data_IF_726873356086
#
_entry.id   IF_726873356086
#
_cell.length_a   1.000
_cell.length_b   1.000
_cell.length_c   1.000
_cell.angle_alpha   90.00
_cell.angle_beta   90.00
_cell.angle_gamma   90.00
#
_symmetry.space_group_name_H-M   'P 1'
#
loop_
_entity.id
_entity.type
_entity.pdbx_description
1 polymer ?
#
# COMPACT_ATOMS: atom_id res chain seq x y z
N UNK A 1 32.89 101.38 -9.93
CA UNK A 1 33.19 101.76 -8.92
C UNK A 1 32.33 101.43 -8.07
N UNK A 2 32.18 100.27 -7.03
CA UNK A 2 30.94 99.99 -6.00
C UNK A 2 30.14 99.34 -6.85
N UNK A 3 29.87 98.07 -5.84
CA UNK A 3 29.66 97.18 -4.79
C UNK A 3 28.27 97.76 -4.67
N UNK A 4 27.94 96.33 -3.88
CA UNK A 4 26.37 96.03 -2.69
C UNK A 4 24.92 95.51 -3.61
N UNK A 5 24.33 95.35 -3.41
CA UNK A 5 24.23 94.17 -2.14
C UNK A 5 22.74 93.56 -2.50
N UNK A 6 22.97 92.15 -2.13
CA UNK A 6 21.61 91.24 -1.48
C UNK A 6 20.80 90.92 -2.25
N UNK A 7 19.45 89.97 -2.07
CA UNK A 7 19.77 88.65 -1.53
C UNK A 7 19.14 87.24 -2.43
N UNK A 8 19.32 86.28 -2.11
CA UNK A 8 18.71 85.33 -3.48
C UNK A 8 17.61 84.32 -2.91
N UNK A 9 16.74 83.66 -3.84
CA UNK A 9 15.60 82.97 -3.78
C UNK A 9 15.59 81.59 -3.46
N UNK A 10 16.30 80.81 -2.25
CA UNK A 10 15.51 79.41 -1.97
C UNK A 10 15.03 78.33 -3.20
N UNK A 11 16.15 77.28 -3.71
CA UNK A 11 15.55 76.17 -3.78
C UNK A 11 16.94 75.46 -4.27
N UNK A 12 17.03 73.95 -3.84
CA UNK A 12 16.04 72.48 -3.38
C UNK A 12 17.40 71.59 -3.00
N UNK A 13 17.03 71.54 -1.27
CA UNK A 13 17.96 70.33 -1.07
C UNK A 13 16.70 69.12 -0.75
N UNK A 14 16.46 67.73 -1.74
CA UNK A 14 15.42 67.44 -1.80
C UNK A 14 15.52 65.80 -2.82
N UNK A 15 17.13 65.24 -2.94
CA UNK A 15 17.04 64.45 -3.92
C UNK A 15 17.83 63.01 -3.34
N UNK A 16 18.38 63.20 -2.86
CA UNK A 16 19.80 62.15 -2.03
C UNK A 16 18.97 60.78 -0.91
N UNK A 17 18.26 61.66 0.20
CA UNK A 17 17.45 60.51 1.23
C UNK A 17 16.70 59.52 0.77
N UNK A 18 16.03 59.50 -0.75
CA UNK A 18 15.09 58.34 -1.02
C UNK A 18 15.38 57.59 -1.68
N UNK A 19 16.65 57.17 -2.82
CA UNK A 19 18.13 56.54 -3.20
C UNK A 19 17.99 55.50 -2.20
N UNK A 20 18.49 55.97 -0.58
CA UNK A 20 19.23 55.03 0.37
C UNK A 20 18.60 54.17 0.82
N UNK A 21 17.20 55.01 1.25
CA UNK A 21 15.95 54.10 1.76
C UNK A 21 15.67 53.17 0.88
N UNK A 22 15.56 52.92 -0.55
CA UNK A 22 14.79 52.12 -1.15
C UNK A 22 16.18 50.72 -1.53
N UNK A 23 17.35 51.63 -1.69
CA UNK A 23 18.32 50.69 -1.63
C UNK A 23 18.54 49.31 -0.26
N UNK A 24 18.36 50.25 0.79
CA UNK A 24 18.32 49.30 2.21
C UNK A 24 17.23 48.71 2.45
N UNK A 25 16.05 48.91 1.96
CA UNK A 25 14.94 47.84 2.13
C UNK A 25 15.11 46.92 1.10
N UNK A 26 15.30 47.33 -0.38
CA UNK A 26 15.63 45.97 -1.03
C UNK A 26 16.97 45.36 -0.88
N UNK A 27 18.06 45.76 -0.08
CA UNK A 27 18.83 44.65 0.73
C UNK A 27 18.63 43.84 1.22
N UNK A 28 17.42 44.30 2.23
CA UNK A 28 16.95 43.78 3.39
C UNK A 28 15.77 43.07 3.39
N UNK A 29 15.02 43.25 1.82
CA UNK A 29 14.15 42.04 1.30
C UNK A 29 14.56 40.64 0.41
N UNK A 30 16.05 41.20 -0.15
CA UNK A 30 17.00 40.13 -0.29
C UNK A 30 17.12 39.06 0.36
N UNK A 31 17.54 39.84 1.75
CA UNK A 31 18.31 38.97 3.05
C UNK A 31 17.12 38.66 3.65
N UNK A 32 15.68 38.92 3.71
CA UNK A 32 14.48 38.38 3.89
C UNK A 32 14.32 37.17 3.20
N UNK A 33 14.12 37.27 1.71
CA UNK A 33 14.20 35.71 1.22
C UNK A 33 14.50 35.03 0.43
N UNK A 34 16.40 35.42 1.09
CA UNK A 34 17.63 34.67 1.57
C UNK A 34 17.71 33.52 2.77
N UNK A 35 17.19 34.32 3.64
CA UNK A 35 17.13 33.67 5.19
C UNK A 35 15.77 33.10 5.29
N UNK A 36 14.74 32.96 4.42
CA UNK A 36 13.84 32.64 4.81
C UNK A 36 13.35 31.04 4.01
N UNK A 37 14.90 31.14 3.15
CA UNK A 37 14.82 30.00 2.10
C UNK A 37 15.72 28.64 2.92
N UNK A 38 16.40 29.32 3.86
CA UNK A 38 17.75 27.90 4.45
C UNK A 38 17.04 27.28 5.72
N UNK A 39 16.20 27.88 6.47
CA UNK A 39 15.79 26.89 7.25
C UNK A 39 14.70 25.74 7.40
N UNK A 40 14.49 25.73 5.80
CA UNK A 40 13.65 24.19 5.51
C UNK A 40 14.35 23.77 4.82
N UNK A 41 15.65 23.70 4.63
CA UNK A 41 16.60 23.07 3.77
C UNK A 41 16.82 22.09 4.68
N UNK A 42 17.01 21.51 5.60
CA UNK A 42 17.25 20.64 6.38
C UNK A 42 16.37 20.11 7.13
N UNK A 43 15.23 20.25 7.05
CA UNK A 43 14.41 19.54 7.35
C UNK A 43 13.98 17.94 6.82
N UNK A 44 14.46 17.55 6.48
CA UNK A 44 14.29 16.07 6.32
C UNK A 44 14.71 15.05 7.56
N UNK A 45 13.59 14.37 6.91
CA UNK A 45 13.49 13.29 8.38
C UNK A 45 14.61 12.19 8.43
N UNK A 46 15.77 12.40 9.05
CA UNK A 46 16.97 11.73 9.15
C UNK A 46 16.81 9.99 10.11
N UNK A 47 16.09 9.19 9.59
CA UNK A 47 15.35 8.18 9.92
C UNK A 47 15.32 7.18 8.87
N UNK A 48 16.18 5.83 9.12
CA UNK A 48 14.73 4.76 8.42
C UNK A 48 13.45 4.20 8.59
N UNK A 49 13.16 4.01 7.34
CA UNK A 49 11.80 3.44 7.79
C UNK A 49 11.12 2.21 6.67
N UNK A 50 10.10 2.06 6.53
CA UNK A 50 9.16 0.86 6.30
C UNK A 50 7.88 1.65 5.87
N UNK A 51 7.42 0.98 4.47
CA UNK A 51 6.53 1.55 3.49
C UNK A 51 5.72 0.31 3.46
N UNK A 52 4.35 0.00 3.85
CA UNK A 52 3.80 -0.76 3.94
C UNK A 52 2.68 -0.50 2.82
N UNK A 53 2.50 -1.51 2.07
CA UNK A 53 1.18 -1.14 1.52
C UNK A 53 0.22 -2.70 0.74
N UNK A 54 -1.08 -2.10 0.79
CA UNK A 54 -2.30 -3.48 0.61
C UNK A 54 -3.16 -2.73 -0.26
N UNK A 55 -3.89 -3.44 -1.13
CA UNK A 55 -4.78 -3.26 -1.83
C UNK A 55 -5.38 -4.37 -1.80
N UNK A 56 -7.06 -3.85 -1.47
CA UNK A 56 -8.01 -4.63 -1.45
C UNK A 56 -8.91 -4.71 -2.21
N UNK A 57 -9.47 -5.49 -3.56
CA UNK A 57 -10.43 -5.13 -4.61
C UNK A 57 -11.80 -6.06 -3.69
N UNK A 58 -12.40 -5.40 -4.24
CA UNK A 58 -13.89 -5.61 -4.00
C UNK A 58 -14.72 -5.84 -5.30
N UNK A 59 -14.74 -6.66 -5.70
CA UNK A 59 -15.46 -7.28 -6.86
C UNK A 59 -17.27 -7.59 -6.81
N UNK A 60 -17.79 -7.04 -6.02
CA UNK A 60 -19.45 -7.54 -5.41
C UNK A 60 -20.44 -8.41 -7.28
N UNK A 61 -19.88 -7.94 -8.30
CA UNK A 61 -20.92 -8.75 -9.38
C UNK A 61 -20.11 -9.48 -10.06
N UNK A 62 -19.02 -9.63 -10.11
CA UNK A 62 -17.93 -10.24 -11.08
C UNK A 62 -18.14 -11.50 -11.54
N UNK A 63 -17.72 -12.05 -12.50
CA UNK A 63 -17.97 -13.40 -12.74
C UNK A 63 -16.33 -14.26 -12.63
N UNK A 64 -15.34 -13.45 -12.16
CA UNK A 64 -13.96 -14.06 -12.37
C UNK A 64 -13.49 -14.30 -11.00
N UNK A 65 -14.79 -15.53 -10.36
CA UNK A 65 -14.46 -16.66 -9.84
C UNK A 65 -13.50 -18.00 -9.89
N UNK A 66 -13.51 -18.02 -11.73
CA UNK A 66 -12.94 -18.93 -11.89
C UNK A 66 -11.37 -19.11 -10.87
N UNK A 67 -10.81 -20.31 -10.96
CA UNK A 67 -9.44 -20.02 -10.20
C UNK A 67 -8.24 -19.67 -10.92
N UNK A 68 -8.49 -19.61 -11.95
CA UNK A 68 -7.54 -19.28 -13.02
C UNK A 68 -7.22 -17.66 -13.06
N UNK A 69 -8.84 -16.93 -13.29
CA UNK A 69 -8.42 -15.57 -12.79
C UNK A 69 -8.08 -15.02 -12.14
N UNK A 70 -8.56 -15.90 -10.95
CA UNK A 70 -8.04 -15.19 -9.33
C UNK A 70 -6.78 -15.46 -9.33
N UNK A 71 -5.68 -16.10 -9.74
CA UNK A 71 -4.82 -16.56 -9.29
C UNK A 71 -4.20 -15.16 -10.47
N UNK A 72 -4.29 -15.15 -11.56
CA UNK A 72 -3.64 -13.58 -12.18
C UNK A 72 -3.65 -12.74 -11.58
N UNK A 73 -5.46 -12.25 -11.32
CA UNK A 73 -5.56 -10.86 -9.94
C UNK A 73 -4.77 -10.99 -8.85
N UNK A 74 -4.54 -11.95 -7.88
CA UNK A 74 -4.03 -11.96 -6.59
C UNK A 74 -2.31 -11.31 -7.02
N UNK A 75 -1.77 -12.37 -8.34
CA UNK A 75 -0.53 -12.16 -8.40
C UNK A 75 -0.24 -10.39 -9.33
N UNK A 76 -1.52 -9.95 -9.60
CA UNK A 76 -0.97 -8.52 -10.33
C UNK A 76 -1.60 -7.38 -9.01
N UNK A 77 -2.08 -7.74 -8.30
CA UNK A 77 -2.43 -6.97 -6.81
C UNK A 77 -1.06 -6.85 -6.68
N UNK A 78 -0.92 -8.19 -5.92
CA UNK A 78 0.73 -8.21 -5.35
C UNK A 78 1.81 -7.23 -6.09
N UNK A 79 2.13 -7.70 -7.28
CA UNK A 79 3.06 -6.82 -7.87
C UNK A 79 2.56 -5.65 -8.17
N UNK A 80 1.50 -4.84 -8.50
CA UNK A 80 1.18 -3.59 -8.16
C UNK A 80 1.36 -3.03 -6.51
N UNK A 81 1.01 -3.40 -5.44
CA UNK A 81 1.34 -3.17 -4.27
C UNK A 81 2.69 -3.37 -4.30
N UNK A 82 3.61 -3.79 -4.37
CA UNK A 82 5.23 -4.10 -4.49
C UNK A 82 5.72 -2.29 -4.80
N UNK A 83 5.03 -2.11 -6.71
CA UNK A 83 5.54 -1.10 -7.23
C UNK A 83 4.96 -0.04 -6.70
N UNK A 84 3.76 0.06 -6.84
CA UNK A 84 3.55 1.69 -5.64
C UNK A 84 4.25 1.54 -4.51
N UNK A 85 4.73 0.54 -3.29
CA UNK A 85 5.72 0.82 -2.31
C UNK A 85 7.32 1.41 -2.45
N UNK A 86 7.90 0.67 -3.74
CA UNK A 86 8.70 0.81 -4.23
C UNK A 86 8.99 2.43 -4.84
N UNK A 87 8.12 2.96 -6.18
CA UNK A 87 8.21 4.33 -6.13
C UNK A 87 7.60 5.29 -5.28
N UNK A 88 6.84 5.14 -3.98
CA UNK A 88 6.49 5.71 -2.73
C UNK A 88 7.72 5.99 -2.13
N UNK A 89 8.55 4.76 -1.82
CA UNK A 89 9.71 4.99 -0.99
C UNK A 89 11.06 5.94 -2.10
N UNK A 90 11.42 5.75 -3.29
CA UNK A 90 11.97 6.49 -4.04
C UNK A 90 11.54 8.28 -3.88
N UNK A 91 10.29 8.54 -4.19
CA UNK A 91 9.83 9.58 -4.07
C UNK A 91 10.24 9.96 -2.96
N UNK A 92 9.63 9.99 -2.14
CA UNK A 92 9.85 9.98 -0.79
C UNK A 92 10.90 10.36 0.63
N UNK A 93 12.33 9.51 -0.44
CA UNK A 93 13.64 9.81 0.03
C UNK A 93 14.34 10.80 -0.29
N UNK A 94 13.87 10.94 -1.90
CA UNK A 94 14.04 12.07 -2.76
C UNK A 94 13.38 13.79 -2.09
N UNK A 95 12.44 13.42 -1.18
CA UNK A 95 11.91 14.88 -0.85
C UNK A 95 11.98 14.53 0.72
N UNK A 96 11.59 13.89 1.39
CA UNK A 96 11.26 14.19 2.67
C UNK A 96 12.31 13.00 4.27
N UNK A 97 12.67 11.85 3.54
CA UNK A 97 13.48 11.06 3.90
C UNK A 97 15.10 11.24 3.91
N UNK A 98 16.05 11.61 4.42
CA UNK A 98 17.46 10.98 4.40
C UNK A 98 18.11 9.66 4.34
N UNK A 99 17.14 8.91 5.51
CA UNK A 99 17.29 7.33 5.51
C UNK A 99 16.40 6.50 4.51
N UNK A 100 17.03 5.28 4.25
CA UNK A 100 16.14 4.45 3.56
C UNK A 100 15.26 4.06 4.13
N UNK A 101 13.80 3.92 3.29
CA UNK A 101 12.73 3.22 3.01
C UNK A 101 12.58 2.05 2.38
N UNK A 102 12.18 1.39 3.70
CA UNK A 102 12.05 -0.58 2.70
C UNK A 102 10.60 -1.19 3.13
N UNK A 103 10.81 -1.26 1.82
CA UNK A 103 9.19 -1.88 1.37
C UNK A 103 8.96 -2.75 1.75
N UNK A 104 7.23 -3.15 2.28
CA UNK A 104 7.29 -4.14 3.01
C UNK A 104 6.20 -4.46 2.03
N UNK A 105 5.71 -5.72 1.01
CA UNK A 105 4.90 -5.69 0.60
C UNK A 105 3.81 -6.49 0.58
N UNK A 106 2.81 -6.67 0.85
CA UNK A 106 1.60 -7.33 1.13
C UNK A 106 0.25 -6.85 0.15
N UNK A 107 0.21 -7.84 -0.28
CA UNK A 107 -1.65 -7.59 -0.89
C UNK A 107 -2.52 -7.76 0.28
N UNK A 108 -2.21 -8.72 1.27
CA UNK A 108 -3.06 -9.08 2.10
C UNK A 108 -2.76 -7.82 3.97
N UNK A 109 -3.82 -7.64 4.51
CA UNK A 109 -3.40 -7.03 5.00
C UNK A 109 -3.08 -7.67 6.64
N UNK A 110 -3.56 -8.94 6.58
CA UNK A 110 -3.13 -10.19 7.64
C UNK A 110 -1.80 -10.41 7.51
N UNK A 111 -1.33 -10.38 6.46
CA UNK A 111 -0.09 -10.82 6.27
C UNK A 111 0.91 -9.85 7.48
N UNK A 112 0.42 -8.27 6.98
CA UNK A 112 1.09 -7.32 7.56
C UNK A 112 0.76 -7.10 8.59
N UNK A 113 -0.30 -7.38 9.55
CA UNK A 113 -1.12 -7.26 10.91
C UNK A 113 -0.11 -6.81 12.15
N UNK A 114 0.64 -8.29 12.57
CA UNK A 114 1.62 -7.85 13.16
C UNK A 114 2.76 -7.03 13.41
N UNK A 115 3.30 -6.80 11.92
CA UNK A 115 4.36 -5.63 12.37
C UNK A 115 3.75 -3.93 11.63
N UNK A 116 2.40 -4.11 11.95
CA UNK A 116 1.98 -2.77 11.22
C UNK A 116 1.56 -2.13 12.66
N UNK A 117 1.03 -3.50 13.67
CA UNK A 117 0.66 -3.39 15.42
C UNK A 117 2.24 -3.36 15.84
N UNK A 118 3.49 -3.88 16.15
CA UNK A 118 4.52 -4.07 16.66
C UNK A 118 5.85 -2.96 15.94
N UNK A 119 5.35 -2.42 15.08
CA UNK A 119 6.74 -2.22 14.31
C UNK A 119 8.29 -2.33 14.19
N UNK A 120 9.00 -1.49 14.06
CA UNK A 120 10.24 -2.04 15.20
C UNK A 120 10.32 -0.34 15.66
N UNK A 121 11.19 -0.37 17.19
CA UNK A 121 11.37 1.09 17.71
C UNK A 121 12.48 1.34 16.88
N UNK A 122 12.35 3.00 17.18
CA UNK A 122 12.93 3.97 16.44
C UNK A 122 12.84 4.04 14.95
N UNK A 123 11.93 3.39 14.68
CA UNK A 123 11.59 3.24 13.15
C UNK A 123 10.08 3.94 12.55
N UNK A 124 10.31 4.85 11.62
CA UNK A 124 8.92 4.92 11.02
C UNK A 124 7.96 4.12 9.93
N UNK A 125 7.16 4.09 10.01
CA UNK A 125 6.05 3.06 9.11
C UNK A 125 5.10 4.41 8.71
N UNK A 126 4.97 3.96 7.28
CA UNK A 126 3.86 4.36 6.26
C UNK A 126 3.28 3.44 6.34
N UNK A 127 2.06 3.07 6.34
CA UNK A 127 0.96 2.74 5.51
C UNK A 127 0.12 2.92 4.45
N UNK A 128 -0.45 2.47 3.52
CA UNK A 128 -0.94 3.13 2.10
C UNK A 128 -1.94 1.90 1.67
N UNK A 129 -2.95 2.19 2.35
CA UNK A 129 -4.33 1.08 2.04
C UNK A 129 -5.16 1.49 1.09
N UNK A 130 -5.04 1.01 -0.31
CA UNK A 130 -6.08 0.96 -1.03
C UNK A 130 -7.29 0.39 -1.41
N UNK A 131 -8.51 0.63 -1.47
CA UNK A 131 -9.93 -0.16 -1.71
C UNK A 131 -10.45 0.33 -2.87
N UNK A 132 -10.79 -0.70 -3.87
CA UNK A 132 -10.89 -0.62 -5.04
C UNK A 132 -12.20 -1.01 -5.49
N UNK A 133 -13.45 -0.34 -5.35
CA UNK A 133 -15.17 -1.09 -6.02
C UNK A 133 -14.92 -1.03 -7.30
N UNK A 134 -15.12 -2.43 -8.03
CA UNK A 134 -15.24 -2.55 -9.26
C UNK A 134 -17.13 -2.84 -9.56
N UNK A 135 -17.29 -2.20 -10.44
CA UNK A 135 -18.72 -2.73 -10.87
C UNK A 135 -19.18 -2.46 -12.72
N UNK A 136 -19.91 -2.99 -13.26
CA UNK A 136 -20.95 -2.31 -14.43
C UNK A 136 -22.09 -1.31 -13.86
N UNK A 137 -21.78 0.07 -14.80
CA UNK A 137 -22.58 0.57 -14.65
C UNK A 137 -23.51 0.92 -15.74
N UNK A 138 -25.30 0.59 -15.37
CA UNK A 138 -25.79 0.56 -16.51
C UNK A 138 -26.44 1.90 -16.92
N UNK A 139 -25.52 2.61 -17.44
CA UNK A 139 -25.01 3.81 -18.25
C UNK A 139 -26.55 4.83 -18.93
N UNK A 140 -27.30 3.89 -19.77
CA UNK A 140 -29.10 4.37 -19.14
C UNK A 140 -29.53 3.42 -20.11
N UNK A 141 -30.87 3.32 -19.56
CA UNK A 141 -31.93 2.27 -20.57
C UNK A 141 -32.54 2.08 -21.53
N UNK A 142 -31.56 1.73 -22.31
CA UNK A 142 -32.10 0.82 -23.52
C UNK A 142 -30.98 -0.63 -23.75
N UNK A 143 -29.98 -0.19 -22.56
CA UNK A 143 -28.89 -1.10 -23.34
C UNK A 143 -29.11 -2.51 -22.13
N UNK A 144 -29.54 -2.61 -21.19
CA UNK A 144 -29.68 -3.66 -20.09
C UNK A 144 -30.60 -4.69 -21.00
N UNK A 145 -31.29 -5.40 -21.93
CA UNK A 145 -32.03 -5.00 -22.36
C UNK A 145 -32.84 -4.23 -22.86
N UNK A 146 -33.81 -3.38 -23.75
CA UNK A 146 -34.72 -4.69 -24.50
C UNK A 146 -34.10 -5.31 -25.43
N UNK A 147 -34.77 -6.51 -25.25
CA UNK A 147 -35.56 -7.48 -24.73
C UNK A 147 -35.06 -9.27 -25.19
N UNK A 148 -34.00 -9.41 -24.72
CA UNK A 148 -33.52 -10.81 -24.69
C UNK A 148 -33.73 -11.59 -26.19
N UNK A 149 -33.81 -10.78 -27.19
CA UNK A 149 -34.05 -11.14 -28.64
C UNK A 149 -33.31 -10.13 -29.49
N UNK A 150 -33.00 -9.25 -29.43
CA UNK A 150 -32.81 -8.13 -30.48
C UNK A 150 -31.03 -7.87 -30.09
N UNK A 151 -30.56 -8.49 -29.13
CA UNK A 151 -29.01 -8.35 -29.08
C UNK A 151 -27.99 -8.97 -30.15
N UNK A 152 -28.90 -10.06 -30.67
CA UNK A 152 -28.09 -10.19 -32.06
C UNK A 152 -27.74 -9.73 -32.99
N UNK A 153 -28.33 -8.44 -33.37
CA UNK A 153 -28.15 -7.41 -34.60
C UNK A 153 -27.51 -6.35 -33.66
N UNK A 154 -26.49 -6.05 -32.33
CA UNK A 154 -26.27 -4.83 -31.71
C UNK A 154 -24.71 -4.73 -32.39
N UNK A 155 -24.63 -3.55 -33.09
CA UNK A 155 -23.01 -2.82 -33.38
C UNK A 155 -22.07 -3.00 -32.51
N UNK A 156 -20.38 -2.89 -32.94
CA UNK A 156 -19.45 -2.64 -31.94
C UNK A 156 -19.97 -1.12 -31.04
N UNK A 157 -20.79 -0.69 -30.82
CA UNK A 157 -20.97 0.72 -30.35
C UNK A 157 -21.01 -0.18 -28.25
N UNK A 158 -19.92 1.24 -27.78
CA UNK A 158 -19.64 1.25 -26.38
C UNK A 158 -20.96 1.28 -25.55
N UNK A 159 -22.01 0.86 -25.34
CA UNK A 159 -22.95 0.85 -24.90
C UNK A 159 -22.74 0.50 -23.33
N UNK A 160 -21.57 -0.23 -22.64
CA UNK A 160 -21.34 -0.48 -21.58
C UNK A 160 -20.46 0.11 -20.55
N UNK A 161 -20.55 0.50 -19.60
CA UNK A 161 -19.60 1.34 -18.81
C UNK A 161 -18.71 0.79 -17.63
N UNK A 162 -17.62 -0.14 -17.86
CA UNK A 162 -17.21 -0.64 -16.48
C UNK A 162 -16.23 0.80 -15.52
N UNK A 163 -16.79 0.98 -13.96
CA UNK A 163 -16.17 1.72 -13.26
C UNK A 163 -15.31 1.67 -12.33
N UNK A 164 -14.61 2.03 -11.66
CA UNK A 164 -13.60 1.97 -10.46
C UNK A 164 -14.04 3.01 -9.72
N UNK A 165 -14.24 2.63 -8.40
CA UNK A 165 -14.16 4.42 -7.20
C UNK A 165 -12.91 2.93 -6.44
N UNK A 166 -11.82 3.70 -5.94
CA UNK A 166 -10.36 3.29 -5.48
C UNK A 166 -10.43 4.72 -4.28
N UNK A 167 -10.58 4.50 -2.83
CA UNK A 167 -10.20 4.75 -2.09
C UNK A 167 -8.87 4.55 -1.15
N UNK A 168 -8.04 5.63 -1.00
CA UNK A 168 -6.66 5.31 -0.37
C UNK A 168 -6.86 5.95 0.69
N UNK A 169 -6.31 5.51 2.21
CA UNK A 169 -5.96 5.70 3.71
C UNK A 169 -4.29 5.79 3.82
N UNK A 170 -3.64 6.86 3.90
CA UNK A 170 -1.80 6.96 4.29
C UNK A 170 -2.05 7.34 5.39
N UNK A 171 -1.13 6.44 6.57
CA UNK A 171 -1.26 6.67 7.78
C UNK A 171 0.61 6.27 8.32
N UNK A 172 0.76 7.34 8.72
CA UNK A 172 2.21 7.90 9.19
C UNK A 172 2.28 7.25 10.53
N UNK A 173 3.15 6.54 10.96
CA UNK A 173 3.67 6.00 12.81
C UNK A 173 4.91 6.26 13.14
N UNK A 174 5.32 6.58 14.09
CA UNK A 174 6.65 6.20 14.46
C UNK A 174 6.58 5.54 15.88
N UNK A 175 7.37 4.83 15.97
CA UNK A 175 7.65 3.54 17.09
C UNK A 175 9.06 4.28 18.34
N UNK A 176 8.41 4.36 19.47
CA UNK A 176 9.75 4.99 19.81
C UNK A 176 10.49 3.65 20.51
N UNK A 177 11.53 4.05 21.32
CA UNK A 177 12.31 2.94 21.59
C UNK A 177 12.05 1.93 22.68
N UNK A 178 11.08 2.44 23.43
CA UNK A 178 9.65 1.62 24.30
C UNK A 178 8.72 0.84 23.56
N UNK A 179 8.77 1.32 22.58
CA UNK A 179 7.69 0.33 21.62
C UNK A 179 6.34 1.30 21.52
N UNK A 180 6.33 2.50 21.55
CA UNK A 180 4.97 3.27 22.06
C UNK A 180 5.14 3.37 20.25
N UNK A 181 3.66 3.34 19.57
CA UNK A 181 3.03 3.71 18.40
C UNK A 181 2.54 5.31 18.44
N UNK A 182 3.21 5.87 17.81
CA UNK A 182 2.50 7.19 17.59
C UNK A 182 2.45 7.48 16.03
N UNK A 183 0.99 7.91 16.41
CA UNK A 183 0.49 8.33 14.77
C UNK A 183 0.39 9.94 14.15
N UNK A 184 1.15 9.70 13.33
CA UNK A 184 1.71 10.96 13.19
C UNK A 184 1.09 12.02 11.99
N UNK A 185 0.09 11.94 10.98
CA UNK A 185 -0.26 12.09 9.79
C UNK A 185 -1.23 10.81 9.54
N UNK A 186 -2.35 11.07 9.28
CA UNK A 186 -3.58 10.05 8.59
C UNK A 186 -4.11 10.93 7.23
N UNK A 187 -3.85 11.18 5.79
CA UNK A 187 -4.63 11.59 4.85
C UNK A 187 -5.70 10.58 4.34
N UNK A 188 -6.63 10.86 3.26
CA UNK A 188 -7.19 9.62 3.02
C UNK A 188 -7.56 10.62 1.26
N UNK A 189 -7.29 9.69 0.60
CA UNK A 189 -7.27 9.87 -1.19
C UNK A 189 -7.69 9.47 -1.81
N UNK A 190 -8.73 9.81 -3.02
CA UNK A 190 -10.11 9.14 -4.01
C UNK A 190 -9.52 9.30 -5.32
N UNK A 191 -9.39 8.45 -5.90
CA UNK A 191 -9.62 7.94 -7.69
C UNK A 191 -11.05 7.63 -8.27
N UNK A 192 -11.09 7.85 -9.60
CA UNK A 192 -12.13 6.88 -9.81
C UNK A 192 -12.14 7.14 -11.13
N UNK A 193 -12.18 5.77 -12.30
CA UNK A 193 -12.25 5.52 -13.47
C UNK A 193 -13.12 4.90 -14.20
N UNK A 194 -13.08 5.36 -15.62
CA UNK A 194 -14.28 4.43 -16.22
C UNK A 194 -13.84 3.71 -17.50
N UNK A 195 -13.95 2.93 -18.01
CA UNK A 195 -13.55 2.12 -19.32
C UNK A 195 -15.26 1.63 -19.89
N UNK A 196 -15.25 1.98 -21.34
CA UNK A 196 -16.16 1.53 -21.78
C UNK A 196 -15.80 0.58 -23.07
N UNK A 197 -17.10 -0.73 -23.14
CA UNK A 197 -16.96 -1.77 -24.34
C UNK A 197 -18.26 -2.03 -24.78
N UNK A 198 -18.34 -2.98 -25.88
CA UNK A 198 -19.27 -3.47 -26.42
C UNK A 198 -20.02 -4.45 -25.80
N UNK A 199 -21.33 -5.01 -25.71
CA UNK A 199 -21.85 -6.17 -25.43
C UNK A 199 -20.92 -7.68 -25.54
N UNK A 200 -20.31 -7.94 -26.35
CA UNK A 200 -19.53 -9.15 -25.76
C UNK A 200 -18.25 -9.05 -24.64
N UNK A 201 -17.21 -7.63 -24.94
CA UNK A 201 -17.22 -7.14 -23.98
C UNK A 201 -17.17 -7.45 -22.76
N UNK A 202 -18.61 -6.56 -22.26
CA UNK A 202 -18.95 -6.81 -21.11
C UNK A 202 -19.89 -8.12 -21.25
N UNK A 203 -19.34 -9.22 -21.84
CA UNK A 203 -19.83 -10.31 -21.38
C UNK A 203 -18.54 -11.15 -21.38
N UNK A 204 -17.39 -11.07 -22.03
CA UNK A 204 -15.99 -11.88 -21.89
C UNK A 204 -15.81 -11.32 -20.87
N UNK A 205 -15.05 -12.46 -19.77
CA UNK A 205 -14.53 -12.49 -18.62
C UNK A 205 -12.91 -12.11 -18.98
N UNK A 206 -12.53 -12.54 -19.79
CA UNK A 206 -10.87 -12.09 -20.40
C UNK A 206 -10.81 -10.51 -20.15
N UNK A 207 -11.78 -9.91 -20.92
CA UNK A 207 -12.23 -8.28 -21.06
C UNK A 207 -12.30 -7.52 -19.54
N UNK A 208 -13.17 -8.81 -18.51
CA UNK A 208 -13.70 -7.78 -17.67
C UNK A 208 -12.03 -8.02 -16.48
N UNK A 209 -11.20 -9.25 -16.70
CA UNK A 209 -10.10 -8.91 -16.29
C UNK A 209 -8.69 -8.03 -16.63
N UNK A 210 -8.91 -7.81 -18.43
CA UNK A 210 -8.39 -6.27 -18.62
C UNK A 210 -8.58 -5.02 -17.94
N UNK A 211 -10.38 -4.97 -17.76
CA UNK A 211 -10.94 -3.65 -17.28
C UNK A 211 -10.04 -2.93 -15.91
N UNK A 212 -10.79 -4.62 -15.07
CA UNK A 212 -10.03 -4.59 -13.79
C UNK A 212 -8.67 -4.14 -13.83
N UNK A 213 -7.63 -4.40 -14.69
CA UNK A 213 -6.04 -4.55 -14.28
C UNK A 213 -5.83 -3.26 -14.91
N UNK A 214 -6.50 -2.72 -15.91
CA UNK A 214 -6.16 -0.91 -16.52
C UNK A 214 -6.70 -0.07 -15.19
N UNK A 215 -8.06 -0.36 -14.60
CA UNK A 215 -8.61 1.08 -14.00
C UNK A 215 -7.65 1.10 -12.67
N UNK A 216 -7.29 -0.35 -12.26
CA UNK A 216 -6.32 -0.52 -10.88
C UNK A 216 -5.13 0.04 -11.15
N UNK A 217 -4.56 0.37 -12.50
CA UNK A 217 -3.33 0.95 -12.62
C UNK A 217 -3.17 2.52 -13.15
N UNK A 218 -4.23 2.75 -13.73
CA UNK A 218 -4.55 4.45 -13.53
C UNK A 218 -4.73 4.75 -12.53
N UNK A 219 -5.64 4.12 -11.17
CA UNK A 219 -6.27 4.46 -9.98
C UNK A 219 -4.40 4.59 -9.23
N UNK A 220 -4.05 3.95 -9.08
CA UNK A 220 -2.92 3.60 -8.38
C UNK A 220 -1.44 5.01 -9.07
N UNK A 221 -1.61 4.89 -10.18
CA UNK A 221 -0.59 6.07 -10.24
C UNK A 221 -1.12 7.66 -10.17
N UNK A 222 -2.83 7.65 -10.23
CA UNK A 222 -2.95 8.99 -10.21
C UNK A 222 -2.98 9.22 -8.34
N UNK A 223 -3.24 8.19 -7.37
CA UNK A 223 -2.76 8.17 -5.97
C UNK A 223 -1.50 8.51 -5.78
N UNK A 224 -0.54 7.56 -6.52
CA UNK A 224 1.44 7.57 -6.35
C UNK A 224 0.92 9.44 -6.23
N UNK A 225 1.04 10.29 -7.09
CA UNK A 225 0.97 11.06 -7.53
C UNK A 225 0.32 12.11 -6.41
N UNK A 226 -0.78 11.90 -6.06
CA UNK A 226 -1.39 12.76 -4.64
C UNK A 226 -0.43 12.53 -3.58
N UNK A 227 -0.14 11.29 -3.09
CA UNK A 227 0.96 11.21 -2.20
C UNK A 227 1.78 11.94 -2.23
N UNK A 228 2.70 12.17 -3.21
CA UNK A 228 3.68 12.44 -3.13
C UNK A 228 4.08 14.21 -3.32
N UNK A 229 2.43 14.93 -3.65
CA UNK A 229 2.68 16.09 -3.78
C UNK A 229 2.27 16.64 -2.41
N UNK A 230 1.11 15.66 -1.54
CA UNK A 230 0.28 16.46 -0.15
C UNK A 230 1.44 16.03 0.93
N UNK A 231 1.86 14.49 1.33
CA UNK A 231 2.05 13.95 2.11
C UNK A 231 3.65 14.20 2.32
N UNK A 232 4.04 14.81 2.10
CA UNK A 232 5.78 15.54 2.49
C UNK A 232 5.45 16.46 3.34
N UNK A 233 4.49 17.32 2.57
CA UNK A 233 4.02 18.61 3.48
C UNK A 233 3.34 18.36 4.89
N UNK A 234 2.47 17.51 4.57
CA UNK A 234 1.91 16.98 6.30
C UNK A 234 3.30 16.42 7.28
N UNK A 235 3.69 15.71 6.47
CA UNK A 235 5.29 14.83 7.33
C UNK A 235 6.27 16.12 8.10
N UNK A 236 6.53 17.08 7.20
CA UNK A 236 7.56 17.90 7.70
C UNK A 236 6.68 19.21 8.32
N UNK A 237 5.79 19.26 8.34
CA UNK A 237 5.02 20.75 8.67
C UNK A 237 4.18 20.88 10.21
N UNK A 238 3.14 19.37 10.00
CA UNK A 238 2.05 19.65 10.84
C UNK A 238 2.53 18.59 11.64
N UNK A 239 3.05 17.29 11.50
CA UNK A 239 3.09 16.35 12.17
C UNK A 239 4.39 16.22 13.46
N UNK A 240 4.78 16.56 13.43
CA UNK A 240 6.51 17.63 14.13
C UNK A 240 6.02 17.88 15.55
N UNK A 241 4.80 18.75 15.69
CA UNK A 241 4.01 19.74 16.72
C UNK A 241 3.57 18.83 17.30
N UNK A 242 2.37 17.82 16.31
CA UNK A 242 1.76 17.49 17.39
C UNK A 242 2.41 16.30 18.23
N UNK A 243 3.12 15.74 16.93
CA UNK A 243 4.28 14.26 18.14
C UNK A 243 5.18 14.70 19.23
N UNK A 244 5.28 15.87 19.21
CA UNK A 244 6.11 16.47 20.13
C UNK A 244 4.70 16.58 21.42
N UNK A 245 3.72 17.74 21.37
CA UNK A 245 2.31 17.61 21.99
C UNK A 245 2.20 16.35 22.55
N UNK A 246 2.05 15.01 22.06
CA UNK A 246 1.66 14.03 22.71
C UNK A 246 2.88 13.24 23.32
N UNK A 247 3.99 13.43 22.48
CA UNK A 247 4.94 13.05 23.80
C UNK A 247 4.83 13.83 25.09
N UNK A 248 4.76 14.75 25.10
CA UNK A 248 4.42 15.46 26.32
C UNK A 248 3.34 15.10 27.16
N UNK A 249 2.37 15.34 26.88
CA UNK A 249 1.02 14.44 27.39
C UNK A 249 1.42 12.76 27.73
N UNK A 250 2.32 12.40 28.25
CA UNK A 250 2.48 10.93 28.56
C UNK A 250 1.61 10.51 29.82
N UNK A 251 0.97 9.50 29.67
CA UNK A 251 0.40 9.04 30.50
C UNK A 251 1.11 8.77 31.75
N UNK A 252 0.41 9.01 33.05
CA UNK A 252 0.73 9.25 34.54
C UNK A 252 1.83 8.33 35.23
N UNK A 253 3.21 8.08 35.49
CA UNK A 253 4.09 7.48 36.16
C UNK A 253 5.13 6.63 34.70
N UNK A 254 5.20 7.66 33.82
CA UNK A 254 6.89 7.39 32.66
C UNK A 254 7.24 9.17 33.26
N UNK A 255 8.37 9.05 33.98
CA UNK A 255 9.45 10.06 33.88
C UNK A 255 10.48 9.84 33.02
N UNK A 256 9.85 10.56 31.36
CA UNK A 256 10.49 10.88 30.37
C UNK A 256 11.09 11.89 30.37
N UNK A 257 12.31 12.71 30.25
CA UNK A 257 13.12 14.11 29.61
C UNK A 257 11.81 14.54 29.05
N UNK A 258 10.90 15.46 28.31
CA UNK A 258 10.60 15.95 27.34
C UNK A 258 10.97 16.47 26.33
N UNK A 259 11.84 15.89 25.43
CA UNK A 259 12.64 15.81 24.14
C UNK A 259 12.68 14.65 23.44
N UNK A 260 13.29 14.78 22.44
CA UNK A 260 13.34 13.93 21.42
C UNK A 260 14.92 13.53 22.58
N UNK A 261 15.51 11.99 22.19
CA UNK A 261 16.60 11.77 22.77
C UNK A 261 17.75 12.38 21.67
N UNK A 262 18.64 12.88 22.56
CA UNK A 262 19.82 13.49 21.37
C UNK A 262 20.37 12.78 19.88
N UNK A 263 20.48 12.93 19.09
CA UNK A 263 21.30 12.45 17.68
C UNK A 263 22.06 11.61 18.31
N UNK A 264 21.92 10.10 18.02
CA UNK A 264 23.02 9.56 18.39
C UNK A 264 24.30 9.45 17.91
N UNK A 265 25.51 9.78 18.53
CA UNK A 265 26.28 10.19 17.56
C UNK A 265 27.05 9.37 17.06
N UNK A 266 26.90 9.54 15.63
CA UNK A 266 27.90 8.46 15.00
C UNK A 266 29.40 8.55 14.96
N UNK A 267 29.00 7.72 15.96
CA UNK A 267 31.02 7.77 16.47
C UNK A 267 31.53 7.03 15.40
N UNK A 268 32.49 7.74 14.74
CA UNK A 268 32.69 7.71 13.50
C UNK A 268 33.57 6.47 13.35
N UNK A 269 33.34 5.43 13.19
CA UNK A 269 33.98 3.89 13.29
C UNK A 269 34.46 3.94 11.96
N UNK A 270 35.78 4.44 11.96
CA UNK A 270 36.65 3.54 11.51
C UNK A 270 36.61 2.76 10.70
N UNK A 271 36.37 2.40 8.98
CA UNK A 271 36.08 1.37 8.05
C UNK A 271 36.59 0.29 8.91
N UNK A 272 36.11 -0.70 9.47
CA UNK A 272 36.51 -2.38 9.51
C UNK A 272 36.96 -2.64 8.65
N UNK A 273 38.10 -3.07 8.37
CA UNK A 273 38.55 -3.32 7.06
C UNK A 273 38.63 -5.27 7.74
N UNK A 274 37.36 -4.98 6.48
CA UNK A 274 37.20 -7.01 6.64
C UNK A 274 38.31 -7.92 6.07
N UNK A 275 39.29 -8.41 6.81
CA UNK A 275 39.85 -9.21 6.33
C UNK A 275 39.09 -10.54 6.07
N UNK A 276 39.13 -10.94 4.68
CA UNK A 276 38.39 -12.25 4.25
C UNK A 276 38.29 -13.62 5.17
N UNK A 277 37.68 -13.73 6.17
CA UNK A 277 37.77 -14.70 6.88
C UNK A 277 37.93 -15.72 5.80
N UNK A 278 38.56 -17.25 6.05
CA UNK A 278 38.32 -18.36 5.53
C UNK A 278 37.14 -19.66 6.01
N UNK A 279 35.88 -19.20 6.04
CA UNK A 279 35.12 -19.66 6.37
C UNK A 279 34.82 -20.60 5.17
N UNK A 280 35.21 -22.19 5.77
CA UNK A 280 35.04 -23.39 4.96
C UNK A 280 33.60 -23.47 4.52
N UNK A 281 33.33 -22.99 3.00
CA UNK A 281 31.75 -23.16 2.29
C UNK A 281 31.46 -24.54 2.82
N UNK A 282 30.55 -24.88 3.70
CA UNK A 282 29.63 -26.61 3.93
C UNK A 282 28.68 -26.58 3.04
N UNK A 283 29.73 -27.59 1.91
CA UNK A 283 28.75 -27.91 0.82
C UNK A 283 27.25 -29.00 1.66
N UNK A 284 26.49 -27.96 1.26
CA UNK A 284 24.99 -28.86 1.49
C UNK A 284 25.08 -29.50 0.44
N UNK A 285 25.03 -31.06 0.42
CA UNK A 285 24.92 -31.95 -0.62
C UNK A 285 23.63 -31.98 -1.45
N UNK A 286 23.75 -30.97 -2.15
CA UNK A 286 22.99 -31.16 -3.57
C UNK A 286 21.12 -31.35 -3.33
N UNK A 287 20.70 -30.28 -2.90
CA UNK A 287 19.36 -30.42 -3.51
C UNK A 287 18.94 -29.64 -4.57
N UNK A 288 18.61 -31.13 -5.44
CA UNK A 288 17.89 -30.22 -6.93
C UNK A 288 17.19 -29.42 -6.48
N UNK A 289 17.03 -28.05 -7.05
CA UNK A 289 15.99 -27.25 -7.27
C UNK A 289 14.91 -27.85 -8.10
N UNK A 290 13.74 -28.30 -6.82
CA UNK A 290 12.80 -28.70 -7.56
C UNK A 290 11.45 -28.24 -8.74
N UNK A 291 11.73 -28.55 -10.22
CA UNK A 291 11.33 -27.70 -11.24
C UNK A 291 9.31 -27.80 -10.93
N UNK A 292 8.78 -27.01 -10.91
CA UNK A 292 6.97 -26.95 -10.73
C UNK A 292 6.92 -27.67 -10.80
N UNK A 293 6.97 -28.84 -11.72
CA UNK A 293 6.20 -30.23 -12.52
C UNK A 293 6.39 -31.24 -11.25
N UNK A 294 8.09 -30.94 -10.61
CA UNK A 294 8.05 -32.19 -9.77
C UNK A 294 7.55 -31.49 -8.33
N UNK A 295 7.82 -30.57 -8.04
CA UNK A 295 6.86 -30.54 -7.15
C UNK A 295 5.11 -30.33 -6.99
N UNK A 296 4.45 -29.89 -8.30
CA UNK A 296 3.50 -30.17 -8.42
C UNK A 296 2.81 -32.25 -8.17
N UNK A 297 3.87 -33.02 -8.67
CA UNK A 297 4.08 -34.68 -8.74
C UNK A 297 3.94 -34.92 -7.28
N UNK A 298 4.75 -33.54 -6.24
CA UNK A 298 4.61 -34.59 -4.86
C UNK A 298 3.95 -33.65 -3.96
N UNK A 299 3.42 -32.52 -4.33
CA UNK A 299 1.93 -32.29 -3.45
C UNK A 299 0.84 -32.12 -3.79
N UNK A 300 0.54 -32.85 -5.16
CA UNK A 300 -1.22 -33.26 -5.44
C UNK A 300 -1.74 -34.53 -4.95
N UNK A 301 -0.59 -35.60 -4.17
CA UNK A 301 -1.56 -36.40 -3.33
C UNK A 301 -1.96 -36.20 -2.40
N UNK A 302 -1.39 -35.42 -1.87
CA UNK A 302 -2.22 -34.63 -0.31
C UNK A 302 -3.30 -33.48 -0.94
N UNK A 303 -3.53 -32.90 -1.62
CA UNK A 303 -5.03 -32.20 -2.35
C UNK A 303 -6.15 -33.05 -2.73
N UNK A 304 -7.17 -32.58 -1.51
CA UNK A 304 -8.67 -32.90 -1.94
C UNK A 304 -9.48 -31.75 -2.10
N UNK A 305 -10.09 -32.49 -2.94
CA UNK A 305 -11.70 -31.13 -4.01
C UNK A 305 -12.85 -31.66 -3.00
N UNK A 306 -13.12 -30.91 -2.00
CA UNK A 306 -14.32 -30.68 -1.16
C UNK A 306 -15.62 -30.52 -2.29
N UNK A 307 -16.45 -31.01 -1.86
CA UNK A 307 -17.88 -30.73 -2.06
C UNK A 307 -18.95 -30.79 -1.17
N UNK A 308 -19.50 -29.65 -1.07
CA UNK A 308 -21.12 -29.48 -0.70
C UNK A 308 -22.12 -29.78 -1.42
N UNK A 309 -23.50 -29.91 -1.22
CA UNK A 309 -24.46 -29.89 -1.98
C UNK A 309 -24.62 -28.28 -3.11
N UNK A 310 -23.99 -27.38 -2.27
CA UNK A 310 -24.02 -25.84 -2.88
C UNK A 310 -22.91 -25.24 -3.25
N UNK A 311 -21.79 -25.58 -2.92
CA UNK A 311 -20.27 -25.35 -3.26
C UNK A 311 -19.29 -26.44 -3.50
N UNK A 312 -18.20 -25.89 -4.02
CA UNK A 312 -16.94 -26.73 -4.55
C UNK A 312 -15.80 -25.99 -4.01
N UNK A 313 -14.54 -26.64 -3.39
CA UNK A 313 -13.50 -26.13 -3.37
C UNK A 313 -12.43 -27.00 -2.80
N UNK A 314 -11.59 -26.79 -2.42
CA UNK A 314 -9.87 -27.29 -2.44
C UNK A 314 -10.16 -27.71 -0.54
N UNK A 315 -8.80 -28.49 -0.19
CA UNK A 315 -8.76 -28.53 0.42
C UNK A 315 -6.87 -30.09 0.71
N UNK A 316 -6.43 -29.57 2.02
CA UNK A 316 -5.56 -30.74 2.12
C UNK A 316 -5.32 -31.79 3.22
N UNK A 317 -4.58 -32.67 2.95
CA UNK A 317 -4.29 -34.07 4.09
C UNK A 317 -3.01 -32.79 4.98
N UNK A 318 -3.63 -33.16 6.56
CA UNK A 318 -2.45 -32.77 7.30
C UNK A 318 -2.62 -34.03 8.39
N UNK A 319 -2.96 -35.18 8.22
CA UNK A 319 -2.69 -36.06 9.12
C UNK A 319 -3.24 -37.25 8.11
N UNK A 320 -2.03 -38.23 8.48
CA UNK A 320 -2.33 -40.10 7.88
C UNK A 320 -3.63 -40.17 8.81
N UNK A 321 -4.08 -39.73 9.97
CA UNK A 321 -4.99 -40.25 10.63
C UNK A 321 -6.39 -39.57 10.11
N UNK A 322 -6.51 -39.50 8.63
CA UNK A 322 -7.60 -38.97 8.13
C UNK A 322 -8.47 -37.31 7.95
N UNK A 323 -7.02 -36.88 8.81
CA UNK A 323 -7.79 -34.83 9.10
C UNK A 323 -6.98 -34.19 7.46
N UNK A 324 -8.37 -33.02 7.34
CA UNK A 324 -7.56 -32.24 6.44
C UNK A 324 -8.17 -30.88 6.74
N UNK A 325 -7.79 -30.31 6.17
CA UNK A 325 -7.99 -28.31 6.36
C UNK A 325 -8.97 -27.99 4.63
N UNK A 326 -9.55 -27.02 4.96
CA UNK A 326 -10.47 -26.33 3.88
C UNK A 326 -10.43 -24.95 4.77
N UNK A 327 -11.18 -24.12 3.50
CA UNK A 327 -11.79 -22.86 4.37
C UNK A 327 -13.09 -23.20 4.95
N UNK A 328 -13.36 -22.22 5.59
CA UNK A 328 -15.00 -22.16 6.55
C UNK A 328 -15.90 -22.02 5.71
N UNK A 329 -15.91 -20.74 4.69
CA UNK A 329 -16.69 -20.62 3.68
C UNK A 329 -17.10 -21.90 2.56
N UNK A 330 -16.33 -22.75 2.27
CA UNK A 330 -16.50 -23.85 1.51
C UNK A 330 -17.72 -24.87 2.15
N UNK A 331 -17.60 -24.53 3.78
CA UNK A 331 -18.01 -25.33 4.45
C UNK A 331 -19.24 -25.17 5.09
N UNK A 332 -20.27 -23.88 4.81
CA UNK A 332 -20.74 -23.02 5.48
C UNK A 332 -22.33 -23.55 5.88
N UNK A 333 -22.39 -23.94 6.67
CA UNK A 333 -24.01 -24.43 6.90
C UNK A 333 -24.08 -26.20 6.16
N UNK A 334 -23.18 -26.67 6.00
CA UNK A 334 -22.47 -28.29 6.06
C UNK A 334 -22.17 -28.57 7.02
N UNK A 335 -22.66 -30.11 7.57
CA UNK A 335 -22.11 -30.44 8.47
C UNK A 335 -21.43 -32.08 7.89
N UNK A 336 -21.54 -32.56 6.78
CA UNK A 336 -21.11 -33.57 6.32
C UNK A 336 -20.50 -33.01 5.12
N UNK A 337 -19.84 -33.24 4.05
CA UNK A 337 -19.19 -33.13 2.86
C UNK A 337 -18.52 -34.52 2.18
N UNK A 338 -18.45 -33.64 1.01
CA UNK A 338 -17.56 -34.84 0.13
C UNK A 338 -16.34 -34.97 -0.54
N UNK A 339 -14.98 -35.58 0.41
CA UNK A 339 -14.02 -35.22 -0.34
C UNK A 339 -13.34 -36.03 -1.36
N UNK A 340 -12.67 -36.01 -2.68
CA UNK A 340 -11.77 -36.55 -3.33
C UNK A 340 -10.59 -36.39 -3.30
N UNK A 341 -9.62 -37.38 -3.44
CA UNK A 341 -8.24 -36.84 -3.30
C UNK A 341 -7.89 -37.45 -4.70
N UNK A 342 -6.46 -37.08 -5.37
CA UNK A 342 -6.07 -37.22 -6.79
C UNK A 342 -5.72 -39.02 -6.95
N UNK A 343 -6.52 -39.45 -7.92
CA UNK A 343 -6.47 -40.64 -7.89
C UNK A 343 -7.60 -41.52 -7.18
N UNK A 344 -8.27 -40.78 -6.39
CA UNK A 344 -8.92 -41.86 -4.90
C UNK A 344 -10.91 -41.53 -5.29
N UNK A 345 -11.41 -42.86 -5.13
CA UNK A 345 -12.82 -42.41 -5.30
C UNK A 345 -13.51 -41.19 -3.81
N UNK A 346 -14.74 -40.53 -4.56
CA UNK A 346 -14.94 -39.54 -3.60
C UNK A 346 -15.02 -40.27 -2.18
N UNK A 347 -15.28 -39.52 -0.80
CA UNK A 347 -15.91 -40.27 0.35
C UNK A 347 -16.12 -39.00 0.99
N UNK A 348 -16.97 -39.65 2.40
CA UNK A 348 -17.56 -38.69 2.99
C UNK A 348 -16.61 -38.21 4.05
N UNK A 349 -16.49 -37.22 4.64
CA UNK A 349 -15.95 -36.55 5.20
C UNK A 349 -17.08 -35.78 6.30
N UNK A 350 -16.67 -35.55 7.91
CA UNK A 350 -17.35 -35.09 8.96
C UNK A 350 -16.50 -33.57 8.92
N UNK A 351 -17.33 -32.19 9.21
CA UNK A 351 -17.01 -30.89 9.69
C UNK A 351 -16.56 -31.10 11.40
N UNK A 352 -15.80 -31.45 11.18
CA UNK A 352 -15.44 -31.40 12.94
C UNK A 352 -14.74 -30.36 14.15
N UNK A 353 -14.17 -29.12 13.39
CA UNK A 353 -14.10 -27.68 14.10
C UNK A 353 -13.93 -27.08 12.84
N UNK A 354 -14.60 -25.72 13.23
CA UNK A 354 -15.04 -24.32 12.58
C UNK A 354 -14.19 -23.66 13.36
N UNK A 355 -12.96 -22.16 12.65
CA UNK A 355 -12.23 -21.43 13.14
C UNK A 355 -12.86 -20.30 12.22
N UNK A 356 -14.16 -19.51 12.72
CA UNK A 356 -14.89 -18.50 12.10
C UNK A 356 -13.70 -17.03 11.51
N UNK A 357 -12.77 -16.65 12.72
CA UNK A 357 -11.99 -15.58 12.85
C UNK A 357 -10.67 -16.36 11.48
N UNK A 358 -10.62 -16.99 11.23
CA UNK A 358 -9.53 -17.66 10.16
C UNK A 358 -9.67 -18.35 9.13
N UNK A 359 -10.53 -18.24 8.74
CA UNK A 359 -12.54 -18.62 7.72
C UNK A 359 -11.56 -19.56 7.25
N UNK A 360 -11.38 -20.82 8.40
CA UNK A 360 -10.79 -22.32 8.62
C UNK A 360 -11.95 -22.88 8.79
N UNK A 361 -11.38 -24.44 8.29
CA UNK A 361 -12.85 -25.83 8.54
C UNK A 361 -11.69 -26.82 9.01
N UNK A 362 -11.89 -28.30 10.39
CA UNK A 362 -11.23 -29.33 9.78
C UNK A 362 -12.09 -30.37 9.72
N UNK A 363 -11.43 -31.18 8.22
CA UNK A 363 -12.41 -32.16 8.30
C UNK A 363 -12.01 -33.34 8.94
N UNK A 364 -13.02 -34.80 8.91
CA UNK A 364 -11.98 -35.94 9.08
C UNK A 364 -12.74 -36.68 8.25
N UNK A 365 -12.33 -37.62 7.80
CA UNK A 365 -12.61 -38.96 7.09
C UNK A 365 -12.16 -40.20 7.60
N UNK A 366 -12.26 -41.53 6.59
CA UNK A 366 -11.32 -42.67 7.01
C UNK A 366 -10.23 -42.85 6.34
N UNK A 367 -9.17 -42.81 7.20
CA UNK A 367 -7.82 -42.50 6.20
C UNK A 367 -7.32 -44.05 5.63
N UNK A 368 -7.02 -43.83 4.77
CA UNK A 368 -6.00 -44.44 3.99
C UNK A 368 -5.23 -43.78 2.81
N UNK A 369 -3.94 -43.54 3.38
CA UNK A 369 -3.20 -42.82 3.04
C UNK A 369 -2.70 -43.85 1.70
#
# INVERSE_FOLDING_TARGET
PGAARHSPHRKQDGFKQGGIMRTIVQILVLLLLTWGGSALADSRINRSGYIAVSIDPILYESNLWETSHRISLDRFFTEQAQLLGEALAEGLEKTTFRGRLRVVPGYRLEDQKKFREQGRPETFLLTVDLRSRYGLTKGSPAAACLSGMTCLLLSPAPLFTYQTRTEATVTAFYFTREGRRLRLVQENFTSQGKVSGDFYDAMDMTQELEWITKLTSDAIEDIRRKILAEVPTELVSRSWRKAADDLRQAPEGVEGIPGLPPEPEIAARKPVEVKPSTGKKRHVRGEKALNLQELVRQVSPAILKVRTEKTVGSGFIISRRGFALTSLHVVAGAESVTVQGHGRQPQRARVVQRYPELDLAVLAFEGIV
#
